data_IF_522057618260
#
_entry.id   IF_522057618260
#
_cell.length_a   1.000
_cell.length_b   1.000
_cell.length_c   1.000
_cell.angle_alpha   90.00
_cell.angle_beta   90.00
_cell.angle_gamma   90.00
#
_symmetry.space_group_name_H-M   'P 1'
#
loop_
_entity.id
_entity.type
_entity.pdbx_description
1 polymer ?
#
# COMPACT_ATOMS: atom_id res chain seq x y z
N UNK A 1 1.38 -24.85 -7.16
CA UNK A 1 0.59 -24.01 -6.44
C UNK A 1 -1.09 -24.09 -7.14
N UNK A 2 -2.09 -24.43 -6.40
CA UNK A 2 -3.36 -24.56 -7.65
C UNK A 2 -3.38 -23.15 -7.51
N UNK A 3 -4.83 -22.94 -8.77
CA UNK A 3 -4.95 -21.59 -9.41
C UNK A 3 -5.82 -20.36 -8.05
N UNK A 4 -6.54 -21.52 -7.33
CA UNK A 4 -7.11 -20.78 -6.45
C UNK A 4 -6.20 -20.05 -5.27
N UNK A 5 -5.21 -20.83 -4.28
CA UNK A 5 -4.30 -20.01 -3.69
C UNK A 5 -3.65 -19.04 -4.26
N UNK A 6 -3.08 -19.34 -5.61
CA UNK A 6 -2.34 -17.98 -6.11
C UNK A 6 -3.14 -16.78 -6.56
N UNK A 7 -4.48 -16.72 -6.80
CA UNK A 7 -5.33 -15.84 -6.60
C UNK A 7 -5.21 -15.01 -5.33
N UNK A 8 -5.40 -15.76 -4.63
CA UNK A 8 -5.35 -15.10 -2.78
C UNK A 8 -4.07 -14.80 -2.64
N UNK A 9 -3.25 -15.46 -3.13
CA UNK A 9 -1.74 -14.92 -2.78
C UNK A 9 -1.64 -13.50 -3.46
N UNK A 10 -2.35 -12.92 -4.62
CA UNK A 10 -2.15 -11.83 -5.41
C UNK A 10 -2.78 -11.00 -4.89
N UNK A 11 -3.95 -11.03 -4.44
CA UNK A 11 -5.06 -10.42 -3.95
C UNK A 11 -4.54 -9.71 -2.07
N UNK A 12 -3.68 -10.89 -1.63
CA UNK A 12 -2.80 -10.08 -0.22
C UNK A 12 -1.71 -9.68 -0.86
N UNK A 13 -0.86 -9.56 -1.97
CA UNK A 13 0.47 -9.19 -2.36
C UNK A 13 0.00 -7.70 -2.35
N UNK A 14 -1.34 -7.36 -3.36
CA UNK A 14 -2.23 -6.00 -3.57
C UNK A 14 -2.27 -5.20 -2.22
N UNK A 15 -2.94 -6.04 -1.16
CA UNK A 15 -3.66 -5.25 -0.02
C UNK A 15 -2.07 -4.56 0.57
N UNK A 16 -0.76 -5.42 0.46
CA UNK A 16 0.20 -4.95 1.07
C UNK A 16 1.00 -4.08 0.33
N UNK A 17 0.81 -3.88 -0.75
CA UNK A 17 1.42 -2.56 -2.17
C UNK A 17 0.53 -1.46 -1.23
N UNK A 18 -0.61 -2.11 -1.21
CA UNK A 18 -1.66 -0.64 -0.70
C UNK A 18 -0.98 -0.35 0.64
N UNK A 19 -0.64 -0.96 1.89
CA UNK A 19 -0.36 -1.11 3.09
C UNK A 19 1.31 -0.19 2.88
N UNK A 20 2.03 -0.17 2.15
CA UNK A 20 3.39 0.12 1.76
C UNK A 20 2.95 1.65 1.21
N UNK A 21 1.96 1.87 0.75
CA UNK A 21 1.64 3.48 -0.09
C UNK A 21 1.24 4.15 1.55
N UNK A 22 0.80 3.85 1.82
CA UNK A 22 0.06 4.28 3.35
C UNK A 22 1.15 4.81 4.39
N UNK A 23 2.01 3.74 4.62
CA UNK A 23 3.17 4.13 5.12
C UNK A 23 4.09 4.44 4.85
N UNK A 24 3.95 5.17 3.53
CA UNK A 24 5.16 6.09 3.10
C UNK A 24 4.25 7.75 3.06
N UNK A 25 3.12 7.64 3.09
CA UNK A 25 2.05 8.75 3.25
C UNK A 25 2.88 10.02 4.48
N UNK A 26 2.89 9.39 5.78
CA UNK A 26 3.44 10.29 6.82
C UNK A 26 4.60 11.11 6.52
N UNK A 27 5.85 10.49 5.88
CA UNK A 27 7.48 10.22 5.31
C UNK A 27 7.24 11.80 4.02
N UNK A 28 6.16 11.33 3.42
CA UNK A 28 5.77 12.50 2.28
C UNK A 28 4.99 13.88 3.01
N UNK A 29 4.81 13.83 3.75
CA UNK A 29 4.32 15.26 4.67
C UNK A 29 5.19 15.66 5.62
N UNK A 30 6.36 14.61 6.22
CA UNK A 30 7.73 15.57 6.96
C UNK A 30 8.45 16.39 5.82
N UNK A 31 8.86 15.56 4.54
CA UNK A 31 9.79 15.87 3.47
C UNK A 31 9.02 16.81 2.66
N UNK A 32 8.73 18.79 2.53
CA UNK A 32 8.36 18.99 1.38
C UNK A 32 9.05 19.73 0.26
N UNK A 33 10.44 19.02 0.22
CA UNK A 33 10.83 19.20 -0.52
C UNK A 33 10.78 18.74 -2.57
N UNK A 34 10.49 18.82 -3.79
CA UNK A 34 10.04 18.38 -4.61
C UNK A 34 11.45 17.61 -5.14
N UNK A 35 12.59 17.83 -4.65
CA UNK A 35 13.47 16.48 -4.95
C UNK A 35 13.22 15.17 -3.89
N UNK A 36 12.82 15.50 -2.59
CA UNK A 36 12.66 14.12 -1.65
C UNK A 36 11.56 13.27 -1.73
N UNK A 37 9.95 14.52 -2.67
CA UNK A 37 8.98 14.05 -3.03
C UNK A 37 9.15 12.76 -4.69
N UNK A 38 9.96 13.57 -5.67
CA UNK A 38 10.20 12.43 -6.52
C UNK A 38 11.19 11.61 -6.12
N UNK A 39 12.18 11.50 -5.52
CA UNK A 39 12.74 10.30 -4.60
C UNK A 39 11.84 9.27 -4.20
N UNK A 40 10.76 9.79 -3.28
CA UNK A 40 9.74 8.60 -2.89
C UNK A 40 8.99 7.97 -3.80
N UNK A 41 8.42 8.95 -4.61
CA UNK A 41 7.80 8.55 -5.43
C UNK A 41 8.33 7.43 -6.28
N UNK A 42 9.98 7.43 -7.05
CA UNK A 42 10.76 6.83 -7.51
C UNK A 42 11.25 5.68 -6.76
N UNK A 43 11.53 5.37 -5.33
CA UNK A 43 11.74 4.67 -4.59
C UNK A 43 10.63 3.45 -4.05
N UNK A 44 9.29 4.12 -4.41
CA UNK A 44 8.09 3.34 -4.63
C UNK A 44 7.94 2.95 -5.37
N UNK A 45 8.06 3.30 -6.48
CA UNK A 45 7.72 2.59 -7.80
C UNK A 45 8.08 1.26 -7.90
N UNK A 46 9.69 1.38 -7.50
CA UNK A 46 10.61 0.40 -7.74
C UNK A 46 10.25 -1.00 -6.75
N UNK A 47 10.05 -0.07 -5.55
CA UNK A 47 9.32 -1.72 -4.68
C UNK A 47 8.38 -1.85 -4.70
N UNK A 48 7.25 -1.61 -5.34
CA UNK A 48 6.04 -2.12 -6.14
C UNK A 48 6.47 -3.55 -7.16
N UNK A 49 7.62 -2.38 -8.27
CA UNK A 49 8.06 -3.29 -9.50
C UNK A 49 8.80 -4.92 -8.84
N UNK A 50 9.39 -4.79 -7.79
CA UNK A 50 9.89 -5.81 -7.25
C UNK A 50 9.21 -6.51 -6.04
N UNK A 51 8.07 -6.04 -5.76
CA UNK A 51 7.17 -6.61 -4.92
C UNK A 51 6.41 -7.28 -5.70
N UNK A 52 6.07 -6.78 -7.10
CA UNK A 52 5.11 -7.45 -7.96
C UNK A 52 5.94 -8.88 -8.92
N UNK A 53 7.10 -8.34 -9.19
CA UNK A 53 8.02 -9.77 -9.64
C UNK A 53 8.11 -10.76 -9.03
N UNK A 54 8.65 -10.56 -7.38
CA UNK A 54 8.98 -11.22 -6.16
C UNK A 54 7.80 -12.27 -6.31
N UNK A 55 6.67 -11.44 -6.15
CA UNK A 55 4.99 -12.27 -5.65
C UNK A 55 4.75 -13.21 -7.17
N UNK A 56 4.75 -12.50 -8.07
CA UNK A 56 4.50 -13.47 -9.30
C UNK A 56 5.92 -14.89 -9.35
N UNK A 57 7.06 -14.61 -9.08
CA UNK A 57 8.03 -15.50 -9.09
C UNK A 57 7.58 -16.56 -8.52
N UNK A 58 7.10 -16.31 -7.03
CA UNK A 58 7.19 -16.86 -5.86
C UNK A 58 6.04 -18.09 -5.97
N UNK A 59 4.76 -17.43 -6.60
CA UNK A 59 3.29 -17.50 -6.92
C UNK A 59 3.14 -18.62 -8.19
N UNK A 60 3.56 -18.58 -9.17
CA UNK A 60 4.00 -18.90 -10.57
C UNK A 60 5.00 -19.16 -11.46
N UNK A 61 6.30 -18.86 -10.13
CA UNK A 61 7.57 -19.39 -11.03
C UNK A 61 8.03 -18.06 -12.15
N UNK A 62 7.54 -16.92 -11.56
CA UNK A 62 7.76 -15.81 -13.20
C UNK A 62 6.77 -15.93 -13.64
N UNK A 63 5.78 -16.30 -14.49
CA UNK A 63 4.83 -16.34 -15.46
C UNK A 63 3.64 -15.35 -14.85
N UNK A 64 3.70 -14.46 -16.06
CA UNK A 64 3.19 -13.33 -15.64
C UNK A 64 1.91 -13.05 -16.51
N UNK A 65 0.81 -14.06 -15.34
CA UNK A 65 -0.66 -14.15 -15.69
C UNK A 65 -1.89 -13.36 -15.32
N UNK A 66 -2.41 -12.69 -16.49
CA UNK A 66 -3.12 -11.59 -16.34
C UNK A 66 -4.68 -11.59 -14.91
N UNK A 67 -4.72 -12.65 -14.58
CA UNK A 67 -5.70 -13.22 -13.42
C UNK A 67 -5.10 -12.96 -12.27
N UNK A 68 -3.76 -12.97 -12.06
CA UNK A 68 -2.87 -12.58 -10.80
C UNK A 68 -2.84 -11.02 -11.07
N UNK A 69 -2.17 -10.45 -12.14
CA UNK A 69 -2.26 -9.18 -11.97
C UNK A 69 -3.56 -8.59 -11.96
N UNK A 70 -5.04 -8.60 -12.08
CA UNK A 70 -6.00 -8.11 -11.73
C UNK A 70 -6.46 -8.88 -10.27
N UNK A 71 -6.26 -10.01 -9.45
CA UNK A 71 -6.23 -9.74 -7.97
C UNK A 71 -5.19 -9.26 -7.48
N UNK A 72 -3.81 -8.38 -7.92
CA UNK A 72 -3.34 -7.39 -7.46
C UNK A 72 -3.80 -6.10 -7.59
N UNK A 73 -4.09 -5.72 -8.15
CA UNK A 73 -5.16 -4.40 -8.50
C UNK A 73 -6.44 -4.50 -7.63
N UNK A 74 -6.85 -5.38 -7.98
CA UNK A 74 -7.73 -5.71 -6.65
C UNK A 74 -8.11 -5.44 -5.30
N UNK A 75 -6.68 -5.99 -4.88
CA UNK A 75 -6.10 -6.05 -3.35
C UNK A 75 -5.63 -4.68 -3.27
N UNK A 76 -5.13 -4.06 -3.92
CA UNK A 76 -4.58 -2.39 -3.85
C UNK A 76 -5.79 -1.80 -3.76
N UNK A 77 -6.88 -1.76 -4.65
CA UNK A 77 -7.85 -1.49 -5.10
C UNK A 77 -9.00 -1.48 -3.62
N UNK A 78 -9.16 -2.59 -2.82
CA UNK A 78 -9.98 -2.76 -2.03
C UNK A 78 -9.34 -2.50 -0.41
N UNK A 79 -7.72 -2.48 -0.56
CA UNK A 79 -7.23 -1.74 0.71
C UNK A 79 -7.34 0.03 0.40
N UNK A 80 -7.08 0.53 -0.56
CA UNK A 80 -7.35 2.33 -0.86
C UNK A 80 -8.53 2.36 -0.55
N UNK A 81 -10.00 1.78 -0.75
CA UNK A 81 -10.97 2.07 -0.83
C UNK A 81 -11.46 1.59 0.93
N UNK A 82 -11.06 0.60 1.66
CA UNK A 82 -11.83 0.65 2.74
C UNK A 82 -11.01 0.80 3.86
N UNK A 83 -9.79 -0.21 4.24
CA UNK A 83 -8.60 0.16 4.87
C UNK A 83 -7.37 1.12 4.70
N UNK A 84 -7.68 2.21 4.27
CA UNK A 84 -7.02 3.45 3.92
C UNK A 84 -7.82 4.70 4.48
N UNK A 85 -9.30 4.50 4.11
CA UNK A 85 -10.71 4.94 4.77
C UNK A 85 -10.39 5.52 6.01
N UNK A 86 -9.88 3.73 6.55
CA UNK A 86 -10.29 3.49 8.19
C UNK A 86 -9.11 4.19 9.02
N UNK A 87 -7.80 3.96 8.47
CA UNK A 87 -6.85 4.05 8.52
C UNK A 87 -6.93 5.89 9.20
N UNK A 88 -7.10 6.58 8.01
CA UNK A 88 -6.98 8.05 8.31
C UNK A 88 -8.24 8.78 9.12
N UNK A 89 -9.41 8.02 9.69
CA UNK A 89 -10.65 7.84 10.40
C UNK A 89 -10.30 8.11 11.49
N UNK A 90 -9.50 6.91 11.77
CA UNK A 90 -8.60 6.52 13.05
C UNK A 90 -7.49 7.81 13.36
N UNK A 91 -6.66 8.27 12.54
CA UNK A 91 -5.47 9.42 12.27
C UNK A 91 -5.93 10.31 12.63
N UNK A 92 -7.51 11.13 12.44
CA UNK A 92 -8.04 11.97 12.30
C UNK A 92 -8.80 12.30 14.40
N UNK A 93 -9.12 11.14 14.23
CA UNK A 93 -9.64 10.95 15.88
C UNK A 93 -8.99 10.94 16.72
N UNK A 94 -7.23 10.00 16.53
CA UNK A 94 -6.30 10.79 17.37
C UNK A 94 -5.95 11.74 17.79
N UNK A 95 -5.52 12.86 16.25
CA UNK A 95 -5.36 13.88 16.93
C UNK A 95 -6.17 14.97 17.10
N UNK A 96 -7.17 14.36 17.09
CA UNK A 96 -8.45 15.54 18.26
C UNK A 96 -8.55 15.18 19.50
N UNK A 97 -8.16 13.91 19.96
CA UNK A 97 -8.02 13.12 21.35
C UNK A 97 -6.62 13.88 21.88
N UNK A 98 -5.46 13.94 20.71
CA UNK A 98 -4.33 14.48 21.58
C UNK A 98 -4.59 16.17 21.81
N UNK A 99 -4.99 16.75 20.80
CA UNK A 99 -5.22 18.26 20.21
C UNK A 99 -6.06 18.57 21.61
N UNK A 100 -7.45 17.84 22.32
CA UNK A 100 -7.99 18.41 23.56
C UNK A 100 -7.51 17.09 25.02
N UNK A 101 -6.17 16.88 24.94
CA UNK A 101 -5.61 16.42 25.68
C UNK A 101 -4.56 17.70 26.20
N UNK A 102 -4.71 17.90 25.38
CA UNK A 102 -3.14 19.21 25.18
C UNK A 102 -3.49 20.68 25.70
N UNK A 103 -4.76 20.63 25.89
CA UNK A 103 -5.43 22.32 26.34
C UNK A 103 -5.48 23.55 25.70
N UNK A 104 -5.62 23.00 24.10
CA UNK A 104 -5.46 24.12 23.28
C UNK A 104 -6.82 24.79 22.74
N UNK A 105 -7.79 24.89 23.86
CA UNK A 105 -9.16 25.38 23.44
C UNK A 105 -9.28 26.80 24.04
#
# INVERSE_FOLDING_TARGET
MGEFPALCAAIYGGLLIGALYDALRPLRFFFKSRFWNGLLDAAYYALVFCMVALLLFYINGGVPRFYLLLGICLGVYVYARFVSRFILAVAAKIKIMVAKRQGMD
#
